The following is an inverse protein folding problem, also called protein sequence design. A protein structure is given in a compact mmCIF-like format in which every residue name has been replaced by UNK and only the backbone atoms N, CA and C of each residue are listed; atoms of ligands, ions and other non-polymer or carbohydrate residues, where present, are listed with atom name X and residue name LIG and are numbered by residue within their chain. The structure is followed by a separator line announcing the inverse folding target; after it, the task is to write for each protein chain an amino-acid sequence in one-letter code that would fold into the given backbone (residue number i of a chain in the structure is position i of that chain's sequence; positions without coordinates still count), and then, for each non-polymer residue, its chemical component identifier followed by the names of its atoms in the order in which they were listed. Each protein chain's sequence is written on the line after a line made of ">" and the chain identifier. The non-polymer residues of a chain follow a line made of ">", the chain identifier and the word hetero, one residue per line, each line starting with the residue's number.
data_IF_269889215452
#
_entry.id   IF_269889215452
#
_cell.length_a   1.000
_cell.length_b   1.000
_cell.length_c   1.000
_cell.angle_alpha   90.00
_cell.angle_beta   90.00
_cell.angle_gamma   90.00
#
_symmetry.space_group_name_H-M   'P 1'
#
loop_
_entity.id
_entity.type
_entity.pdbx_description
1 polymer ?
#
# COMPACT_ATOMS: atom_id res chain seq x y z
N UNK A 1 -5.81 6.05 -17.63
CA UNK A 1 -7.06 5.63 -17.78
C UNK A 1 -7.83 5.04 -16.69
N UNK A 2 -9.23 4.90 -16.11
CA UNK A 2 -9.34 3.97 -15.34
C UNK A 2 -8.35 3.23 -14.86
N UNK A 3 -8.48 2.63 -14.10
CA UNK A 3 -7.21 1.28 -13.30
C UNK A 3 -7.55 -0.03 -14.00
N UNK A 4 -7.17 -0.63 -14.95
CA UNK A 4 -7.08 -1.98 -15.57
C UNK A 4 -7.97 -2.51 -15.30
N UNK A 5 -9.22 -3.12 -16.13
CA UNK A 5 -10.51 -3.12 -15.96
C UNK A 5 -11.07 -4.41 -14.59
N UNK A 6 -9.72 -5.17 -14.25
CA UNK A 6 -9.22 -6.41 -13.18
C UNK A 6 -8.82 -5.72 -11.93
N UNK A 7 -8.78 -4.95 -11.60
CA UNK A 7 -8.11 -3.56 -10.69
C UNK A 7 -9.15 -4.22 -8.95
N UNK A 8 -8.62 -4.94 -7.86
CA UNK A 8 -9.51 -3.99 -6.77
C UNK A 8 -9.13 -3.49 -5.84
N UNK A 9 -9.19 -2.65 -5.69
CA UNK A 9 -8.89 -1.68 -4.83
C UNK A 9 -9.45 -2.11 -2.97
N UNK A 10 -8.69 -2.27 -2.22
CA UNK A 10 -8.66 -2.01 -1.03
C UNK A 10 -8.41 -0.89 0.43
N UNK A 11 -9.60 -0.04 0.45
CA UNK A 11 -9.30 0.70 1.16
C UNK A 11 -8.69 0.68 2.65
N UNK A 12 -7.48 1.98 2.72
CA UNK A 12 -7.17 2.04 4.38
C UNK A 12 -7.07 3.11 5.22
N UNK A 13 -7.05 3.41 5.97
CA UNK A 13 -6.53 4.19 7.24
C UNK A 13 -5.67 4.31 7.82
N UNK A 14 -4.84 5.13 8.59
CA UNK A 14 -3.79 5.15 8.75
C UNK A 14 -4.36 5.48 10.55
N UNK A 15 -3.73 4.65 10.99
CA UNK A 15 -3.96 5.10 12.85
C UNK A 15 -2.85 5.51 13.45
N UNK A 16 -2.95 6.80 14.57
CA UNK A 16 -1.55 7.23 14.75
C UNK A 16 -1.31 7.40 16.66
N UNK A 17 -1.48 5.90 17.27
CA UNK A 17 -1.81 5.63 18.39
C UNK A 17 -0.87 6.71 19.28
N UNK A 18 0.15 6.97 18.96
CA UNK A 18 1.55 7.34 19.56
C UNK A 18 1.83 9.05 19.65
N UNK A 19 0.73 9.14 18.19
CA UNK A 19 0.81 10.74 18.07
C UNK A 19 0.07 11.67 19.15
N UNK A 20 0.38 12.87 19.41
CA UNK A 20 -0.23 13.86 20.50
C UNK A 20 -1.73 14.28 19.38
N UNK A 21 -1.44 15.00 18.14
CA UNK A 21 -2.51 15.10 17.53
C UNK A 21 -2.17 14.81 16.02
N UNK A 22 -2.56 13.59 15.70
CA UNK A 22 -2.42 12.92 14.18
C UNK A 22 -3.70 13.24 13.58
N UNK A 23 -3.91 13.82 12.83
CA UNK A 23 -4.40 14.35 11.49
C UNK A 23 -4.24 13.53 10.19
N UNK A 24 -5.19 14.20 8.65
CA UNK A 24 -4.85 13.47 7.30
C UNK A 24 -3.64 14.25 6.60
N UNK A 25 -3.85 15.70 7.33
CA UNK A 25 -2.74 16.50 7.18
C UNK A 25 -1.57 16.75 8.10
N UNK A 26 -0.81 15.94 8.93
CA UNK A 26 -0.16 15.77 10.04
C UNK A 26 1.16 15.86 9.65
N UNK A 27 1.32 15.28 7.69
CA UNK A 27 1.95 15.26 7.20
C UNK A 27 2.39 15.86 5.83
N UNK A 28 1.02 16.89 5.99
CA UNK A 28 1.39 17.55 4.79
C UNK A 28 2.22 18.64 4.75
N UNK A 29 3.46 18.33 4.22
CA UNK A 29 4.62 19.53 4.07
C UNK A 29 5.81 19.06 4.47
N UNK A 30 6.97 19.92 4.23
CA UNK A 30 8.88 19.74 4.76
C UNK A 30 8.77 19.66 6.16
N UNK A 31 8.17 20.23 6.91
CA UNK A 31 8.27 20.23 8.59
C UNK A 31 7.32 19.89 9.22
N UNK A 32 6.45 18.85 8.94
CA UNK A 32 5.58 18.78 10.21
C UNK A 32 6.23 17.51 11.42
N UNK A 33 5.83 18.15 12.17
CA UNK A 33 7.00 17.45 13.51
C UNK A 33 5.66 17.16 14.82
N UNK A 34 4.92 16.18 14.44
CA UNK A 34 3.99 16.13 15.67
C UNK A 34 5.21 15.49 17.19
N UNK A 35 4.50 15.57 18.14
CA UNK A 35 5.32 15.11 19.54
C UNK A 35 4.51 13.36 19.48
N UNK A 36 5.24 12.40 19.38
CA UNK A 36 5.41 11.28 20.05
C UNK A 36 5.96 10.35 21.41
N UNK A 37 4.73 9.79 22.03
CA UNK A 37 5.02 8.97 23.03
C UNK A 37 5.09 7.59 22.68
N UNK A 38 5.90 7.13 21.92
CA UNK A 38 5.89 5.87 21.43
C UNK A 38 7.11 5.12 22.25
N UNK A 39 7.26 3.63 22.60
CA UNK A 39 8.06 3.05 23.31
C UNK A 39 9.15 3.09 22.40
N UNK A 40 10.46 3.65 22.45
CA UNK A 40 10.96 4.11 21.34
C UNK A 40 12.02 2.18 21.07
N UNK A 41 12.17 2.03 20.48
CA UNK A 41 13.53 0.58 20.07
C UNK A 41 14.70 1.08 21.12
N UNK A 42 14.91 0.84 22.21
CA UNK A 42 16.21 0.98 22.83
C UNK A 42 17.51 0.85 22.17
N UNK A 43 18.09 1.89 21.41
CA UNK A 43 19.55 1.64 20.54
C UNK A 43 20.12 1.80 22.03
N UNK A 44 20.89 0.74 21.92
CA UNK A 44 22.04 0.90 23.15
C UNK A 44 22.97 1.41 22.50
N UNK A 45 23.22 3.07 23.15
CA UNK A 45 24.11 4.15 23.28
C UNK A 45 24.46 4.84 24.20
N UNK A 46 25.10 4.59 24.78
CA UNK A 46 26.03 6.06 25.30
C UNK A 46 25.21 6.35 27.00
N UNK A 47 26.24 5.94 27.93
CA UNK A 47 26.22 7.03 29.06
C UNK A 47 25.58 7.95 29.57
N UNK A 48 24.36 8.00 29.89
CA UNK A 48 23.40 8.89 29.95
C UNK A 48 22.59 9.11 31.36
N UNK A 49 22.21 9.09 32.29
CA UNK A 49 21.98 8.77 33.35
C UNK A 49 20.77 10.13 33.36
N UNK A 50 20.50 10.38 32.36
CA UNK A 50 19.84 11.53 31.73
C UNK A 50 18.18 11.03 31.96
N UNK A 51 17.42 11.17 32.99
CA UNK A 51 15.54 10.91 33.50
C UNK A 51 15.34 11.22 31.93
N UNK A 52 14.14 9.75 31.08
CA UNK A 52 13.68 10.03 29.64
C UNK A 52 12.70 10.84 29.81
N UNK A 53 12.97 11.81 28.99
CA UNK A 53 11.98 12.99 28.60
C UNK A 53 10.80 11.64 27.97
N UNK A 54 9.49 11.82 28.57
CA UNK A 54 8.49 10.91 28.31
C UNK A 54 7.53 11.16 26.60
N UNK A 55 8.22 12.15 26.22
CA UNK A 55 7.85 12.76 24.62
C UNK A 55 9.42 13.05 23.82
N UNK A 56 9.48 12.98 22.49
CA UNK A 56 10.27 12.43 21.45
C UNK A 56 9.47 13.28 20.10
N UNK A 57 9.87 13.93 19.32
CA UNK A 57 9.95 14.39 17.95
C UNK A 57 9.28 12.90 17.04
N UNK A 58 8.12 12.56 16.61
CA UNK A 58 8.33 11.70 15.86
C UNK A 58 9.18 11.62 14.74
N UNK A 59 10.38 10.60 14.52
CA UNK A 59 11.06 10.24 13.98
C UNK A 59 10.92 9.16 13.11
N UNK A 60 10.40 8.62 12.20
CA UNK A 60 10.62 7.52 11.05
C UNK A 60 11.27 6.64 11.12
N UNK A 61 11.07 5.27 11.10
CA UNK A 61 11.62 4.33 11.15
C UNK A 61 12.28 4.28 12.51
N UNK A 62 12.41 4.99 13.72
CA UNK A 62 12.86 4.93 14.48
C UNK A 62 11.75 4.44 15.65
N UNK A 63 10.38 5.12 15.27
CA UNK A 63 9.40 5.38 16.04
C UNK A 63 8.47 4.13 15.39
N UNK A 64 7.32 3.82 16.36
CA UNK A 64 6.68 2.43 15.82
C UNK A 64 5.63 3.59 14.75
N UNK A 65 5.36 2.33 14.26
CA UNK A 65 4.76 2.65 12.82
C UNK A 65 3.49 2.90 12.60
N UNK A 66 2.52 3.69 12.09
CA UNK A 66 1.14 3.33 12.41
C UNK A 66 0.74 2.34 12.25
N UNK A 67 -1.08 2.07 12.82
CA UNK A 67 -2.19 1.22 12.78
C UNK A 67 -2.41 0.65 11.08
N UNK A 68 -2.35 0.05 10.55
CA UNK A 68 -3.08 0.10 9.04
C UNK A 68 -4.57 -0.48 9.60
N UNK A 69 -5.71 0.32 8.93
CA UNK A 69 -7.17 -0.11 9.17
C UNK A 69 -7.44 -0.26 7.92
N UNK A 70 -8.33 -1.62 7.87
CA UNK A 70 -8.74 -1.76 6.43
C UNK A 70 -10.40 -1.51 6.27
N UNK A 71 -10.80 -0.75 5.27
CA UNK A 71 -12.32 -0.50 5.15
C UNK A 71 -12.85 -1.16 4.15
N UNK A 72 -14.08 -1.85 4.66
CA UNK A 72 -15.05 -2.79 3.67
C UNK A 72 -14.68 -4.34 3.89
N UNK A 73 -13.86 -4.63 4.23
CA UNK A 73 -13.75 -6.29 4.67
C UNK A 73 -14.86 -6.41 5.75
N UNK A 74 -16.30 -7.41 5.77
CA UNK A 74 -17.25 -7.74 6.64
C UNK A 74 -16.67 -8.77 7.70
N UNK A 75 -15.81 -8.24 8.46
CA UNK A 75 -15.28 -8.97 9.56
C UNK A 75 -15.84 -7.93 10.56
N UNK A 76 -16.90 -7.89 11.21
CA UNK A 76 -17.01 -6.99 12.42
C UNK A 76 -15.86 -6.78 13.40
N UNK A 77 -14.96 -7.20 13.67
CA UNK A 77 -13.66 -7.44 14.54
C UNK A 77 -12.56 -5.92 14.53
N UNK A 78 -12.90 -5.31 13.28
CA UNK A 78 -11.82 -4.29 13.16
C UNK A 78 -12.08 -2.38 12.78
N UNK A 79 -13.22 -2.66 13.29
CA UNK A 79 -14.28 -1.53 14.18
C UNK A 79 -14.84 -0.67 12.87
N UNK A 80 -14.65 -1.22 11.39
CA UNK A 80 -15.01 -0.58 10.03
C UNK A 80 -16.26 -0.45 9.95
N UNK A 81 -17.44 0.40 10.19
CA UNK A 81 -18.85 -0.02 9.78
C UNK A 81 -18.78 -0.09 8.44
N UNK A 82 -20.36 -1.14 8.05
CA UNK A 82 -20.97 -1.16 6.84
C UNK A 82 -21.04 -0.11 5.65
N UNK A 83 -21.22 1.00 6.40
CA UNK A 83 -21.39 2.48 5.95
C UNK A 83 -20.39 3.00 5.29
N UNK A 84 -18.56 2.92 5.86
CA UNK A 84 -17.73 3.67 5.04
C UNK A 84 -17.68 3.52 3.42
N UNK A 85 -17.55 4.57 2.83
CA UNK A 85 -17.76 4.71 1.23
C UNK A 85 -16.34 3.97 1.21
N UNK A 86 -16.42 3.17 0.21
CA UNK A 86 -15.37 2.60 -0.95
C UNK A 86 -15.15 3.65 -1.62
N UNK A 87 -13.62 3.87 -1.79
CA UNK A 87 -13.25 4.84 -2.69
C UNK A 87 -12.02 4.55 -3.82
N UNK A 88 -12.71 5.18 -5.26
CA UNK A 88 -11.95 4.66 -5.98
C UNK A 88 -11.02 5.57 -6.61
N UNK A 89 -9.89 5.42 -7.39
CA UNK A 89 -8.69 6.38 -7.98
C UNK A 89 -9.71 6.47 -9.13
N UNK A 90 -9.60 8.05 -9.03
CA UNK A 90 -10.30 8.69 -10.24
C UNK A 90 -8.56 8.47 -11.19
N UNK A 91 -7.79 9.51 -10.96
CA UNK A 91 -6.25 9.80 -10.99
C UNK A 91 -5.68 10.36 -10.03
N UNK A 92 -4.19 9.76 -9.98
CA UNK A 92 -3.19 10.38 -9.40
C UNK A 92 -3.27 12.38 -9.41
N UNK A 93 -3.22 13.02 -8.77
CA UNK A 93 -2.85 14.32 -9.03
C UNK A 93 -1.86 14.91 -7.98
N UNK A 94 -0.15 15.49 -8.23
CA UNK A 94 0.21 16.05 -7.48
C UNK A 94 0.10 15.78 -6.15
N UNK A 95 -0.15 16.90 -5.07
CA UNK A 95 -0.11 16.38 -3.79
C UNK A 95 -1.79 15.63 -3.68
N UNK A 96 -2.61 15.71 -4.08
CA UNK A 96 -4.16 15.01 -4.39
C UNK A 96 -4.22 13.81 -5.17
N UNK A 97 -4.80 12.73 -4.05
CA UNK A 97 -5.48 11.67 -5.46
C UNK A 97 -6.68 12.13 -5.50
N UNK A 98 -7.77 12.58 -6.65
CA UNK A 98 -8.48 12.35 -6.96
C UNK A 98 -9.14 10.94 -6.73
N UNK A 99 -10.70 11.14 -6.02
CA UNK A 99 -11.23 9.64 -5.66
C UNK A 99 -12.61 10.28 -5.88
N UNK A 100 -13.11 9.00 -5.96
CA UNK A 100 -14.39 9.14 -6.18
C UNK A 100 -15.36 7.90 -5.33
N UNK A 101 -16.62 8.14 -5.03
CA UNK A 101 -17.16 6.53 -4.48
C UNK A 101 -17.14 5.60 -5.30
N UNK A 102 -16.88 4.94 -4.83
CA UNK A 102 -17.32 3.49 -6.08
C UNK A 102 -18.62 3.42 -6.25
N UNK A 103 -18.71 2.60 -7.75
CA UNK A 103 -20.61 2.63 -8.39
C UNK A 103 -20.56 1.24 -8.00
N UNK A 104 -21.95 1.26 -7.74
CA UNK A 104 -22.84 -0.30 -7.46
C UNK A 104 -21.90 -1.39 -8.19
N UNK A 105 -21.49 -1.47 -9.63
CA UNK A 105 -20.80 -2.55 -9.87
C UNK A 105 -19.50 -3.07 -9.34
N UNK A 106 -18.77 -1.25 -9.37
CA UNK A 106 -17.48 -1.96 -8.04
C UNK A 106 -17.38 -2.90 -6.75
N UNK A 107 -18.87 -2.19 -5.84
CA UNK A 107 -19.14 -2.70 -4.93
C UNK A 107 -19.33 -4.11 -4.94
N UNK A 108 -19.95 -4.58 -6.00
CA UNK A 108 -19.92 -5.91 -6.29
C UNK A 108 -18.99 -6.87 -6.87
N UNK A 109 -17.71 -6.48 -7.49
CA UNK A 109 -16.68 -6.85 -7.58
C UNK A 109 -15.85 -7.29 -6.65
N UNK A 110 -15.57 -6.38 -5.69
CA UNK A 110 -14.80 -6.07 -5.05
C UNK A 110 -15.05 -7.22 -3.69
N UNK A 111 -16.16 -7.50 -3.72
CA UNK A 111 -17.07 -8.25 -2.50
C UNK A 111 -17.21 -9.65 -3.61
N UNK A 112 -16.52 -10.80 -3.70
CA UNK A 112 -16.40 -11.36 -4.54
C UNK A 112 -16.79 -12.98 -3.16
N UNK A 113 -18.32 -13.08 -3.22
CA UNK A 113 -18.56 -13.99 -2.48
C UNK A 113 -18.39 -14.40 -1.01
N UNK A 114 -18.43 -12.93 -0.32
CA UNK A 114 -18.01 -13.66 0.88
C UNK A 114 -18.84 -14.33 2.13
N UNK A 115 -20.12 -15.00 1.39
CA UNK A 115 -21.24 -16.33 1.59
C UNK A 115 -20.30 -17.35 1.26
N UNK A 116 -19.76 -16.75 0.42
CA UNK A 116 -19.37 -18.71 -0.40
C UNK A 116 -17.89 -19.07 0.54
N UNK A 117 -17.40 -18.03 1.03
CA UNK A 117 -16.19 -18.40 2.08
C UNK A 117 -16.75 -18.64 3.67
N UNK A 118 -17.82 -18.66 3.55
CA UNK A 118 -18.70 -18.61 5.06
C UNK A 118 -19.42 -20.21 5.21
N UNK A 119 -19.36 -20.89 4.56
CA UNK A 119 -19.52 -22.21 4.60
C UNK A 119 -18.87 -23.37 4.71
N UNK A 120 -17.59 -23.87 4.78
CA UNK A 120 -16.58 -24.46 4.92
C UNK A 120 -15.51 -23.54 5.17
N UNK A 121 -14.34 -24.46 5.69
CA UNK A 121 -13.08 -23.58 6.28
C UNK A 121 -12.09 -24.81 4.71
N UNK A 122 -12.78 -26.57 3.97
CA UNK A 122 -11.90 -26.59 3.00
C UNK A 122 -12.79 -26.12 1.86
N UNK A 123 -13.98 -25.73 1.74
CA UNK A 123 -13.99 -25.21 0.46
C UNK A 123 -14.21 -23.54 0.46
N UNK A 124 -13.25 -22.93 1.27
CA UNK A 124 -12.59 -21.93 1.47
C UNK A 124 -11.25 -21.75 0.78
N UNK A 125 -10.31 -22.90 1.00
CA UNK A 125 -9.07 -23.40 0.35
C UNK A 125 -9.23 -23.37 -1.50
N UNK A 126 -10.43 -23.63 -1.89
CA UNK A 126 -10.39 -24.68 -2.82
C UNK A 126 -11.05 -23.00 -3.84
N UNK A 127 -12.08 -22.32 -3.00
CA UNK A 127 -12.75 -20.88 -3.28
C UNK A 127 -11.61 -19.77 -3.20
N UNK A 128 -10.33 -19.65 -2.62
CA UNK A 128 -9.88 -18.53 -2.32
C UNK A 128 -9.11 -18.10 -3.66
N UNK A 129 -8.39 -19.12 -4.69
CA UNK A 129 -7.46 -18.44 -5.31
C UNK A 129 -8.23 -17.98 -6.82
N UNK A 130 -9.67 -18.44 -6.72
CA UNK A 130 -10.71 -17.41 -7.68
C UNK A 130 -10.97 -16.22 -6.98
N UNK A 131 -11.10 -16.06 -5.82
CA UNK A 131 -10.83 -14.49 -5.14
C UNK A 131 -9.83 -13.60 -5.64
N UNK A 132 -8.47 -14.34 -5.83
CA UNK A 132 -7.02 -13.59 -5.93
C UNK A 132 -6.65 -13.27 -7.48
N UNK A 133 -7.10 -14.72 -7.93
CA UNK A 133 -6.63 -14.76 -9.59
C UNK A 133 -6.87 -14.06 -10.19
N UNK A 134 -6.14 -13.80 -11.35
CA UNK A 134 -6.92 -12.59 -12.48
C UNK A 134 -7.16 -11.22 -11.65
N UNK A 135 -6.68 -10.75 -10.71
CA UNK A 135 -6.74 -9.61 -10.26
C UNK A 135 -5.32 -8.37 -10.14
N UNK A 136 -5.71 -7.33 -10.12
CA UNK A 136 -4.60 -6.28 -9.70
C UNK A 136 -5.09 -6.23 -8.66
N UNK A 137 -4.18 -6.12 -7.82
CA UNK A 137 -4.97 -5.04 -6.29
C UNK A 137 -3.80 -4.15 -5.90
N UNK A 138 -4.71 -3.08 -5.46
CA UNK A 138 -4.47 -1.51 -5.02
C UNK A 138 -4.95 -0.79 -4.10
N UNK A 139 -3.99 -0.78 -3.02
CA UNK A 139 -4.44 -0.23 -1.94
C UNK A 139 -4.70 1.45 -1.78
N UNK A 140 -5.10 1.57 -1.55
CA UNK A 140 -5.91 3.24 -1.92
C UNK A 140 -6.04 4.09 -0.18
N UNK A 141 -5.17 4.73 0.23
CA UNK A 141 -5.96 5.67 1.55
C UNK A 141 -6.27 7.04 0.77
N UNK A 142 -6.87 7.84 1.89
CA UNK A 142 -7.81 9.06 1.19
C UNK A 142 -7.27 9.98 0.38
N UNK A 143 -7.47 11.58 0.19
CA UNK A 143 -6.98 12.41 -0.87
C UNK A 143 -5.75 12.58 -1.07
N UNK A 144 -5.05 12.15 0.24
CA UNK A 144 -3.44 12.68 0.82
C UNK A 144 -2.79 11.21 0.06
N UNK A 145 -1.52 11.72 -1.36
CA UNK A 145 -1.23 10.30 -1.48
C UNK A 145 0.10 10.15 -0.27
N UNK A 146 0.63 8.91 -0.45
CA UNK A 146 1.61 8.24 0.87
C UNK A 146 1.84 6.93 -0.06
N UNK A 147 2.77 6.90 -0.99
CA UNK A 147 3.30 6.34 -1.78
C UNK A 147 3.79 4.93 -0.96
N UNK A 148 4.76 5.85 0.38
CA UNK A 148 5.03 4.44 1.08
C UNK A 148 4.19 4.10 2.17
N UNK A 149 3.18 4.20 2.24
CA UNK A 149 2.42 3.94 3.26
C UNK A 149 1.82 3.18 2.68
N UNK A 150 1.08 3.03 1.40
CA UNK A 150 0.50 2.28 0.20
C UNK A 150 1.51 0.98 0.48
N UNK A 151 2.83 1.17 0.28
CA UNK A 151 3.53 -0.03 0.01
C UNK A 151 3.84 -1.09 1.45
N UNK A 152 3.53 -0.05 2.85
CA UNK A 152 3.17 -0.73 3.70
C UNK A 152 2.29 -1.19 4.21
N UNK A 153 1.22 -0.81 4.07
CA UNK A 153 -0.27 -1.18 3.76
C UNK A 153 0.03 -2.36 3.42
N UNK A 154 0.13 -2.39 2.19
CA UNK A 154 0.73 -3.62 0.77
C UNK A 154 0.91 -4.97 1.47
N UNK A 155 1.88 -4.84 2.28
CA UNK A 155 2.71 -5.27 2.68
C UNK A 155 1.93 -5.76 3.91
N UNK A 156 1.69 -5.32 4.81
CA UNK A 156 0.38 -5.92 6.06
C UNK A 156 -0.68 -6.59 5.31
N UNK A 157 -1.47 -6.17 4.75
CA UNK A 157 -2.61 -6.57 3.95
C UNK A 157 -1.91 -8.47 3.36
N UNK A 158 -0.82 -8.57 2.76
CA UNK A 158 -0.53 -9.87 2.07
C UNK A 158 0.10 -10.70 3.29
N UNK A 159 0.58 -10.21 4.70
CA UNK A 159 0.77 -10.54 5.63
C UNK A 159 -0.06 -11.61 6.22
N UNK A 160 -1.39 -10.77 6.25
CA UNK A 160 -2.32 -11.02 6.45
C UNK A 160 -3.52 -12.32 5.73
N UNK A 161 -3.23 -12.40 4.60
CA UNK A 161 -4.01 -13.68 3.71
C UNK A 161 -3.12 -14.36 4.59
N UNK A 162 -4.33 -15.99 4.10
CA UNK A 162 -3.78 -17.58 3.77
C UNK A 162 -2.74 -18.12 2.83
N UNK A 163 -1.66 -18.49 3.46
CA UNK A 163 -0.74 -19.44 2.57
C UNK A 163 -1.14 -19.34 0.76
N UNK A 164 -2.42 -19.52 0.52
CA UNK A 164 -2.63 -20.16 -0.55
C UNK A 164 -3.59 -19.17 -1.20
N UNK A 165 -4.05 -17.74 -0.30
CA UNK A 165 -4.53 -16.99 -1.01
C UNK A 165 -3.36 -16.10 -1.16
N UNK A 166 -2.16 -15.86 -0.66
CA UNK A 166 -1.00 -15.52 -1.04
C UNK A 166 -0.66 -15.76 -2.14
N UNK A 167 -0.42 -17.19 -2.54
CA UNK A 167 -0.24 -18.10 -3.58
C UNK A 167 -0.79 -17.53 -4.98
N UNK A 168 -1.96 -17.38 -4.98
CA UNK A 168 -2.81 -16.66 -5.48
C UNK A 168 -3.17 -15.27 -6.34
N UNK A 169 -2.51 -14.34 -5.53
CA UNK A 169 -1.65 -12.75 -5.94
C UNK A 169 -0.88 -13.36 -7.09
N UNK A 170 -1.66 -12.76 -7.88
CA UNK A 170 -1.14 -12.65 -9.71
C UNK A 170 -0.42 -11.21 -9.85
N UNK A 171 -1.34 -9.98 -9.48
CA UNK A 171 -0.63 -8.59 -9.62
C UNK A 171 -1.37 -7.72 -8.34
N UNK A 172 -0.31 -6.97 -8.54
CA UNK A 172 -0.18 -6.10 -8.05
C UNK A 172 -0.17 -4.32 -8.34
N UNK A 173 -1.30 -3.32 -7.86
CA UNK A 173 -0.67 -2.29 -8.26
C UNK A 173 -0.83 -1.17 -7.52
N UNK A 174 0.99 -0.24 -7.63
CA UNK A 174 1.11 0.97 -7.07
C UNK A 174 1.16 2.07 -7.38
N UNK A 175 0.80 3.07 -7.00
CA UNK A 175 1.36 4.09 -7.30
C UNK A 175 1.88 4.94 -6.76
N UNK A 176 3.53 5.78 -7.63
CA UNK A 176 4.52 6.37 -7.67
C UNK A 176 4.26 8.00 -7.79
N UNK A 177 4.42 8.53 -6.48
CA UNK A 177 4.25 9.63 -6.50
C UNK A 177 4.73 10.68 -5.54
N UNK A 178 5.39 11.57 -6.46
CA UNK A 178 5.91 12.68 -5.85
C UNK A 178 5.82 13.30 -4.51
N UNK A 179 4.85 13.32 -4.28
CA UNK A 179 4.12 13.61 -2.97
C UNK A 179 3.85 12.97 -1.87
N UNK A 180 4.50 12.58 -1.58
CA UNK A 180 4.48 11.10 -0.41
C UNK A 180 4.22 11.84 0.67
N UNK A 181 3.26 11.94 1.56
CA UNK A 181 3.22 12.74 3.00
C UNK A 181 4.65 12.47 3.83
N UNK A 182 5.04 13.49 4.66
CA UNK A 182 6.11 13.24 5.26
C UNK A 182 7.42 12.43 4.65
N UNK A 183 7.60 12.25 3.47
CA UNK A 183 8.97 11.38 2.64
C UNK A 183 9.83 12.19 2.05
N UNK A 184 11.57 12.18 2.61
CA UNK A 184 12.21 11.97 2.04
C UNK A 184 12.27 11.05 1.00
N UNK A 185 12.67 11.01 -0.14
CA UNK A 185 13.03 10.01 -1.43
C UNK A 185 13.82 9.00 -0.69
N UNK A 186 14.52 8.82 0.63
CA UNK A 186 15.52 8.05 0.76
C UNK A 186 14.42 6.89 1.62
N UNK A 187 13.78 7.40 2.31
CA UNK A 187 12.64 6.47 2.87
C UNK A 187 11.32 6.03 1.98
N UNK A 188 11.59 6.58 0.92
CA UNK A 188 10.42 5.92 0.07
C UNK A 188 11.06 4.65 -0.84
N UNK A 189 12.58 4.72 -1.10
CA UNK A 189 13.07 3.52 -1.22
C UNK A 189 12.93 2.68 -1.13
N UNK A 190 13.52 2.99 0.90
CA UNK A 190 13.69 1.87 1.96
C UNK A 190 11.75 0.95 2.00
N UNK A 191 11.16 1.62 1.97
CA UNK A 191 9.84 1.04 1.94
C UNK A 191 9.00 0.42 0.62
N UNK A 192 9.64 0.72 -0.43
CA UNK A 192 9.27 0.04 -1.46
C UNK A 192 10.39 -1.10 -1.71
N UNK A 193 11.48 -0.96 -1.43
CA UNK A 193 12.66 -1.76 -1.08
C UNK A 193 12.28 -3.28 -0.59
N UNK A 194 11.25 -2.95 1.07
CA UNK A 194 10.62 -4.10 1.52
C UNK A 194 9.72 -4.54 1.10
N UNK A 195 8.91 -3.95 0.59
CA UNK A 195 7.96 -4.44 -0.23
C UNK A 195 8.13 -4.92 -1.29
N UNK A 196 9.05 -4.69 -2.19
CA UNK A 196 9.86 -5.80 -3.12
C UNK A 196 10.14 -6.85 -2.48
N UNK A 197 11.15 -6.58 -1.72
CA UNK A 197 11.52 -8.54 -1.23
C UNK A 197 10.43 -8.97 -0.09
N UNK A 198 9.68 -8.77 -0.10
CA UNK A 198 8.16 -9.44 0.58
C UNK A 198 7.85 -10.23 -0.59
N UNK A 199 7.53 -9.64 -1.77
CA UNK A 199 6.71 -9.82 -2.97
C UNK A 199 7.83 -11.19 -3.43
N UNK A 200 9.09 -10.64 -3.69
CA UNK A 200 9.86 -11.74 -4.26
C UNK A 200 9.84 -13.04 -3.28
N UNK A 201 10.10 -12.71 -2.28
CA UNK A 201 10.06 -14.11 -1.30
C UNK A 201 8.96 -14.82 -0.82
N UNK A 202 7.53 -13.83 -0.79
CA UNK A 202 6.15 -14.76 -0.35
C UNK A 202 5.12 -14.71 -1.18
N UNK A 203 5.44 -13.89 -2.22
CA UNK A 203 4.28 -14.19 -3.36
C UNK A 203 4.61 -15.01 -4.67
N UNK A 204 4.75 -16.42 -4.74
CA UNK A 204 5.29 -17.00 -6.17
C UNK A 204 4.60 -16.78 -6.71
N UNK A 205 3.06 -16.92 -6.73
CA UNK A 205 1.93 -16.95 -7.99
C UNK A 205 2.40 -15.12 -8.65
N UNK A 206 3.20 -14.57 -8.13
CA UNK A 206 3.24 -12.93 -8.41
C UNK A 206 3.91 -12.76 -9.83
N UNK A 207 2.85 -12.39 -11.38
CA UNK A 207 3.05 -12.72 -12.48
C UNK A 207 3.47 -10.88 -12.85
N UNK A 208 2.67 -9.68 -12.61
CA UNK A 208 2.61 -8.44 -13.04
C UNK A 208 3.15 -7.68 -12.16
N UNK A 209 3.39 -6.83 -12.02
CA UNK A 209 4.17 -5.32 -10.95
C UNK A 209 2.95 -4.10 -12.02
N UNK A 210 2.13 -3.86 -11.50
CA UNK A 210 1.84 -2.28 -12.34
C UNK A 210 2.07 -1.18 -11.55
N UNK A 211 3.03 -0.04 -12.25
CA UNK A 211 3.30 1.13 -11.71
C UNK A 211 3.00 1.86 -12.23
N UNK A 212 1.75 3.09 -11.19
CA UNK A 212 1.06 4.31 -12.10
C UNK A 212 2.05 5.16 -11.79
N UNK A 213 2.69 6.00 -12.48
CA UNK A 213 3.85 7.01 -12.28
C UNK A 213 2.69 8.81 -12.29
N UNK A 214 2.45 9.07 -11.14
CA UNK A 214 2.05 10.32 -11.45
C UNK A 214 3.02 11.59 -11.94
N UNK A 215 4.36 11.26 -11.85
CA UNK A 215 5.04 12.52 -12.12
C UNK A 215 6.85 11.79 -12.90
N UNK A 216 7.31 12.61 -13.46
CA UNK A 216 8.72 12.65 -13.87
C UNK A 216 9.59 11.80 -12.98
N UNK A 217 9.43 10.44 -12.26
CA UNK A 217 10.68 9.49 -12.34
C UNK A 217 10.82 9.75 -10.81
N UNK A 218 10.63 9.52 -9.94
CA UNK A 218 10.98 8.77 -8.43
C UNK A 218 11.81 7.34 -8.59
N UNK A 219 13.18 7.77 -8.04
CA UNK A 219 13.81 6.30 -8.08
C UNK A 219 12.99 5.20 -7.19
N UNK A 220 12.70 5.24 -6.19
CA UNK A 220 11.90 4.56 -4.84
C UNK A 220 11.28 3.03 -6.28
N UNK A 221 10.61 3.70 -6.99
CA UNK A 221 9.61 2.70 -7.70
C UNK A 221 10.70 2.12 -8.67
N UNK A 222 11.51 3.04 -9.24
CA UNK A 222 12.60 2.16 -10.01
C UNK A 222 13.10 0.52 -9.54
N UNK A 223 13.81 1.08 -8.19
CA UNK A 223 14.41 -0.42 -7.68
C UNK A 223 13.48 -1.61 -7.03
N UNK A 224 12.06 -1.02 -6.48
CA UNK A 224 11.02 -2.02 -6.63
C UNK A 224 10.70 -2.72 -7.75
N UNK A 225 10.49 -2.25 -9.29
CA UNK A 225 10.42 -2.66 -10.60
C UNK A 225 11.93 -3.56 -10.99
N UNK A 226 13.05 -3.00 -10.90
CA UNK A 226 13.96 -3.77 -10.71
C UNK A 226 14.20 -5.30 -9.64
N UNK A 227 13.61 -5.35 -8.69
CA UNK A 227 13.84 -6.32 -7.82
C UNK A 227 12.72 -7.59 -8.65
N UNK A 228 11.50 -6.94 -9.03
CA UNK A 228 10.69 -8.02 -9.41
C UNK A 228 10.81 -8.15 -10.91
N UNK A 229 11.67 -7.73 -11.56
CA UNK A 229 11.88 -7.91 -13.25
C UNK A 229 13.11 -8.97 -13.09
N UNK A 230 14.08 -8.70 -11.69
CA UNK A 230 15.21 -9.65 -11.86
C UNK A 230 15.02 -11.28 -11.47
N UNK A 231 12.92 -11.51 -11.39
CA UNK A 231 12.31 -12.53 -11.17
C UNK A 231 11.79 -13.20 -12.03
N UNK A 232 11.40 -12.36 -13.25
CA UNK A 232 10.86 -12.74 -14.53
C UNK A 232 9.49 -12.10 -14.24
N UNK A 233 9.18 -11.69 -13.60
CA UNK A 233 7.40 -10.89 -13.31
C UNK A 233 8.24 -9.52 -14.26
N UNK A 234 6.86 -8.92 -14.99
CA UNK A 234 6.43 -8.46 -15.74
C UNK A 234 6.21 -7.46 -14.85
N UNK A 235 6.98 -5.82 -15.56
CA UNK A 235 6.38 -5.02 -14.73
C UNK A 235 6.14 -3.68 -16.15
N UNK A 236 4.86 -3.12 -15.42
CA UNK A 236 3.98 -2.49 -16.70
C UNK A 236 3.82 -0.62 -16.07
N UNK A 237 4.76 -0.07 -16.92
CA UNK A 237 4.34 1.25 -15.78
C UNK A 237 4.18 1.94 -16.75
N UNK A 238 2.73 2.72 -16.06
CA UNK A 238 2.11 3.66 -16.77
C UNK A 238 2.26 5.39 -16.40
N UNK A 239 3.03 6.15 -17.55
CA UNK A 239 4.05 7.06 -17.52
C UNK A 239 2.85 8.54 -17.29
N UNK A 240 1.54 8.10 -17.93
CA UNK A 240 0.43 9.33 -18.17
C UNK A 240 -1.03 9.02 -17.98
N UNK A 241 -1.08 8.98 -16.79
CA UNK A 241 -2.79 8.38 -16.43
C UNK A 241 -3.61 9.46 -17.29
N UNK A 242 -3.34 10.13 -17.55
CA UNK A 242 -4.19 10.89 -18.66
C UNK A 242 -4.17 10.57 -19.99
N UNK A 243 -2.71 9.93 -21.07
CA UNK A 243 -2.86 9.15 -22.14
C UNK A 243 -3.05 8.05 -21.95
N UNK A 244 -2.82 7.41 -21.16
CA UNK A 244 -3.11 6.00 -20.88
C UNK A 244 -1.93 5.53 -21.30
N UNK A 245 -0.93 6.31 -21.79
CA UNK A 245 0.57 5.72 -21.96
C UNK A 245 1.20 4.62 -21.40
N UNK A 246 1.19 3.55 -21.80
CA UNK A 246 1.70 2.45 -20.28
C UNK A 246 3.07 1.86 -21.20
N UNK A 247 4.13 1.28 -20.94
CA UNK A 247 5.53 0.93 -21.24
C UNK A 247 5.59 -0.46 -20.64
N UNK A 248 5.84 -1.73 -20.93
CA UNK A 248 5.93 -2.36 -20.49
C UNK A 248 7.11 -2.98 -20.75
N UNK A 249 7.83 -3.38 -19.60
CA UNK A 249 9.52 -4.36 -19.50
C UNK A 249 8.84 -5.57 -19.00
N UNK A 250 10.11 -6.54 -19.83
CA UNK A 250 10.34 -7.48 -18.95
C UNK A 250 11.39 -7.42 -18.42
N UNK A 251 12.21 -6.45 -18.20
CA UNK A 251 14.09 -6.38 -17.70
C UNK A 251 14.04 -5.06 -16.92
N UNK A 252 14.49 -4.86 -16.00
CA UNK A 252 14.55 -4.00 -16.09
C UNK A 252 15.47 -2.60 -16.07
N UNK A 253 16.74 -2.91 -16.84
CA UNK A 253 17.31 -2.28 -17.49
C UNK A 253 16.26 -1.68 -18.62
N UNK A 254 15.70 -1.60 -19.12
CA UNK A 254 15.07 -0.71 -19.75
C UNK A 254 14.43 0.55 -18.55
N UNK A 255 14.08 0.48 -18.25
CA UNK A 255 13.71 1.51 -16.97
C UNK A 255 14.38 3.06 -17.14
N UNK A 256 15.89 2.68 -17.29
CA UNK A 256 16.72 4.33 -17.05
C UNK A 256 17.23 4.51 -18.69
#
# INVERSE_FOLDING_TARGET
>A
APPHPTTTTINYSLAWPWLDNPSNSTFAGPTQIDRCKCPRRWRRSSTSTKKWKKTHIYSRFECQPPEIRFTGGGSGDDGSTADEPLWMLVRPAGPFNFLRPAEAAEKRAQRPGLQVARTCKAVCDEVLPYLYRGRSFLLLTGPCPRGRYQAYATRVWLQRLSRVARQSVGALTVICQKYEEDCDLSGAVRAYRELGEYVVDRLPGMEVLNVCMADAVQRPVLEFARLCGTRGMRVRVERDWKSGSVVEFEHADALL
#
